data_IF_691984738775
#
_entry.id   IF_691984738775
#
_cell.length_a   1.000
_cell.length_b   1.000
_cell.length_c   1.000
_cell.angle_alpha   90.00
_cell.angle_beta   90.00
_cell.angle_gamma   90.00
#
_symmetry.space_group_name_H-M   'P 1'
#
loop_
_entity.id
_entity.type
_entity.pdbx_description
1 polymer ?
#
# COMPACT_ATOMS: atom_id res chain seq x y z
N UNK A 1 8.84 32.86 -9.36
CA UNK A 1 10.17 32.39 -9.32
C UNK A 1 10.35 30.71 -8.83
N UNK A 2 10.44 29.94 -9.43
CA UNK A 2 10.31 28.64 -9.11
C UNK A 2 10.82 28.07 -7.63
N UNK A 3 10.37 27.40 -6.54
CA UNK A 3 11.20 27.35 -5.58
C UNK A 3 12.30 26.27 -5.39
N UNK A 4 12.15 25.30 -6.57
CA UNK A 4 13.37 24.26 -6.86
C UNK A 4 13.56 24.52 -8.68
N UNK A 5 15.48 24.60 -8.88
CA UNK A 5 15.40 24.26 -10.37
C UNK A 5 16.41 23.32 -10.19
N UNK A 6 15.93 22.30 -11.20
CA UNK A 6 16.69 20.61 -11.21
C UNK A 6 17.51 21.15 -12.35
N UNK A 7 18.94 21.04 -12.71
CA UNK A 7 19.34 22.16 -13.75
C UNK A 7 20.23 20.67 -14.56
N UNK A 8 20.41 21.02 -16.15
CA UNK A 8 21.35 20.61 -16.82
C UNK A 8 20.88 18.32 -16.86
N UNK A 9 20.09 18.02 -16.56
CA UNK A 9 19.38 16.58 -16.79
C UNK A 9 19.27 16.11 -17.74
N UNK A 10 19.42 14.99 -17.92
CA UNK A 10 19.08 14.19 -18.92
C UNK A 10 16.75 14.21 -19.00
N UNK A 11 16.61 14.59 -19.58
CA UNK A 11 15.26 14.29 -18.89
C UNK A 11 14.73 13.17 -19.75
N UNK A 12 13.97 12.11 -18.99
CA UNK A 12 13.06 11.14 -19.24
C UNK A 12 12.12 10.80 -18.61
N UNK A 13 10.40 11.82 -19.37
CA UNK A 13 9.29 11.79 -19.15
C UNK A 13 8.27 10.98 -19.04
N UNK A 14 8.88 9.57 -19.47
CA UNK A 14 7.63 8.45 -19.23
C UNK A 14 6.50 8.71 -20.41
N UNK A 15 6.57 9.65 -21.26
CA UNK A 15 5.89 10.06 -22.65
C UNK A 15 5.96 8.67 -23.58
N UNK A 16 7.50 8.34 -23.50
CA UNK A 16 7.78 7.60 -24.81
C UNK A 16 8.77 8.74 -25.85
N UNK A 17 8.81 10.13 -25.60
CA UNK A 17 9.56 10.91 -26.30
C UNK A 17 11.11 10.90 -26.21
N UNK A 18 12.15 11.50 -27.11
CA UNK A 18 12.74 10.85 -27.17
C UNK A 18 13.92 11.50 -26.17
N UNK A 19 14.59 11.56 -25.25
CA UNK A 19 15.38 11.73 -24.30
C UNK A 19 15.70 12.89 -24.54
N UNK A 20 16.20 14.18 -23.57
CA UNK A 20 16.56 15.70 -24.03
C UNK A 20 17.28 15.97 -22.82
N UNK A 21 18.24 17.05 -22.96
CA UNK A 21 18.59 17.90 -21.88
C UNK A 21 17.89 19.20 -21.39
N UNK A 22 17.74 19.10 -20.46
CA UNK A 22 16.74 20.31 -19.60
C UNK A 22 16.44 20.52 -18.75
N UNK A 23 16.50 22.06 -17.70
CA UNK A 23 16.03 21.81 -16.50
C UNK A 23 14.80 21.65 -16.31
N UNK A 24 14.21 21.80 -15.05
CA UNK A 24 13.29 21.01 -14.68
C UNK A 24 12.58 22.24 -12.98
N UNK A 25 11.66 22.93 -13.32
CA UNK A 25 11.49 23.91 -12.46
C UNK A 25 9.90 23.15 -11.68
N UNK A 26 10.63 23.22 -10.23
CA UNK A 26 9.39 23.21 -9.35
C UNK A 26 8.59 24.52 -8.81
N UNK A 27 7.42 24.42 -8.04
CA UNK A 27 6.79 25.43 -7.40
C UNK A 27 5.83 24.92 -6.67
N UNK A 28 5.73 25.06 -5.74
CA UNK A 28 4.56 24.79 -4.61
C UNK A 28 4.41 23.32 -5.03
N UNK A 29 5.60 21.84 -5.32
CA UNK A 29 5.79 20.66 -5.11
C UNK A 29 5.36 20.46 -6.26
N UNK A 30 5.22 21.35 -7.46
CA UNK A 30 4.35 20.88 -8.63
C UNK A 30 5.68 21.22 -10.07
N UNK A 31 5.70 20.37 -10.72
CA UNK A 31 6.89 20.70 -12.12
C UNK A 31 5.92 22.05 -12.89
N UNK A 32 6.20 23.19 -12.93
CA UNK A 32 5.66 24.37 -13.79
C UNK A 32 6.45 25.07 -14.98
N UNK A 33 7.59 23.96 -15.36
CA UNK A 33 8.76 24.24 -16.40
C UNK A 33 9.15 23.30 -16.97
N UNK A 34 9.62 23.07 -17.93
CA UNK A 34 10.25 22.06 -18.37
C UNK A 34 11.31 22.79 -19.67
N UNK A 35 12.40 23.28 -19.66
CA UNK A 35 13.12 24.18 -20.69
C UNK A 35 14.41 24.48 -19.98
N UNK A 36 14.70 25.40 -20.73
CA UNK A 36 16.40 26.12 -20.68
C UNK A 36 16.45 26.99 -20.07
N UNK A 37 17.53 27.24 -19.12
CA UNK A 37 17.94 28.41 -18.56
C UNK A 37 16.43 29.06 -17.57
N UNK A 38 16.33 27.70 -16.81
CA UNK A 38 15.08 27.93 -16.07
C UNK A 38 15.52 28.94 -14.72
N UNK A 39 14.60 29.83 -14.07
CA UNK A 39 15.16 30.24 -12.43
C UNK A 39 14.29 30.15 -11.45
N UNK A 40 14.89 29.65 -10.56
CA UNK A 40 14.46 29.43 -9.20
C UNK A 40 15.32 30.14 -8.09
N UNK A 41 14.86 29.53 -6.57
CA UNK A 41 15.33 30.22 -5.36
C UNK A 41 16.30 28.97 -5.15
N UNK A 42 16.50 27.82 -5.49
CA UNK A 42 16.93 26.61 -4.87
C UNK A 42 17.69 26.15 -6.16
N UNK A 43 18.64 25.11 -6.87
CA UNK A 43 18.92 24.77 -7.92
C UNK A 43 19.89 23.31 -7.26
N UNK A 44 19.70 22.13 -7.78
CA UNK A 44 19.92 20.72 -7.88
C UNK A 44 20.42 20.65 -9.06
N UNK A 45 22.04 20.63 -9.36
CA UNK A 45 23.05 20.06 -10.43
C UNK A 45 22.46 18.87 -10.88
N UNK A 46 21.98 18.47 -12.18
CA UNK A 46 21.82 16.84 -12.43
C UNK A 46 22.46 16.90 -13.71
N UNK A 47 23.39 17.86 -13.89
CA UNK A 47 24.40 17.55 -14.86
C UNK A 47 25.28 16.25 -15.37
N UNK A 48 25.01 15.07 -16.27
CA UNK A 48 25.37 13.87 -16.22
C UNK A 48 24.62 13.44 -15.64
N UNK A 49 23.52 13.33 -14.85
CA UNK A 49 22.17 12.27 -14.69
C UNK A 49 20.94 12.49 -15.34
N UNK A 50 20.05 11.23 -15.35
CA UNK A 50 18.82 11.25 -16.07
C UNK A 50 17.86 11.88 -14.75
N UNK A 51 16.84 12.77 -15.26
CA UNK A 51 16.37 13.04 -14.46
C UNK A 51 14.34 12.68 -15.26
N UNK A 52 13.92 11.98 -14.04
CA UNK A 52 12.42 11.04 -14.62
C UNK A 52 11.62 11.36 -13.11
N UNK A 53 10.19 11.26 -13.73
CA UNK A 53 9.32 10.66 -12.54
C UNK A 53 9.92 9.50 -11.92
N UNK A 54 9.59 9.30 -10.26
CA UNK A 54 10.07 8.56 -9.48
C UNK A 54 8.99 7.07 -9.71
N UNK A 55 9.58 5.91 -9.13
CA UNK A 55 9.16 4.86 -9.78
C UNK A 55 8.03 4.66 -8.51
N UNK A 56 6.65 3.74 -9.12
CA UNK A 56 5.95 3.15 -8.34
C UNK A 56 5.72 1.49 -8.05
N UNK A 57 6.18 1.72 -7.19
CA UNK A 57 5.85 0.29 -6.60
C UNK A 57 4.49 -0.18 -6.36
N UNK A 58 4.13 -0.78 -7.45
CA UNK A 58 2.53 -1.48 -7.21
C UNK A 58 2.04 -2.58 -6.25
N UNK A 59 3.32 -3.52 -5.96
CA UNK A 59 2.89 -4.53 -5.08
C UNK A 59 4.21 -4.92 -4.18
N UNK A 60 3.48 -4.19 -2.89
CA UNK A 60 4.58 -4.28 -1.45
C UNK A 60 3.38 -4.84 -0.30
N UNK A 61 4.01 -5.14 0.67
CA UNK A 61 3.84 -5.83 1.64
C UNK A 61 3.74 -4.60 2.88
N UNK A 62 3.99 -3.18 2.64
CA UNK A 62 4.46 -2.52 3.59
C UNK A 62 3.16 -1.76 4.54
N UNK A 63 2.27 -2.90 4.57
CA UNK A 63 1.25 -2.46 5.46
C UNK A 63 1.10 -2.24 6.71
N UNK A 64 2.42 -3.37 7.39
CA UNK A 64 2.35 -3.53 9.08
C UNK A 64 3.99 -2.26 9.15
N UNK A 65 4.87 -2.73 8.21
CA UNK A 65 5.94 -1.87 8.49
C UNK A 65 6.46 -0.23 8.46
N UNK A 66 5.09 0.60 7.80
CA UNK A 66 4.81 1.60 7.84
C UNK A 66 4.98 2.12 9.20
N UNK A 67 4.46 1.35 10.58
CA UNK A 67 4.49 2.02 11.42
C UNK A 67 5.49 1.88 12.22
N UNK A 68 6.94 0.99 11.76
CA UNK A 68 8.37 0.96 12.56
C UNK A 68 8.86 1.69 11.37
N UNK A 69 8.75 1.73 10.09
CA UNK A 69 9.88 1.95 9.29
C UNK A 69 8.80 3.57 7.82
N UNK A 70 8.67 4.21 8.48
CA UNK A 70 7.93 5.93 7.80
C UNK A 70 8.87 5.87 6.21
N UNK A 71 9.95 5.26 6.63
CA UNK A 71 10.97 5.88 5.42
C UNK A 71 10.44 4.58 4.30
N UNK A 72 9.90 3.74 4.26
CA UNK A 72 9.41 2.73 3.47
C UNK A 72 10.66 1.89 2.53
N UNK A 73 11.87 1.73 3.99
CA UNK A 73 13.09 0.92 3.23
C UNK A 73 12.53 -0.51 2.68
N UNK A 74 13.34 -0.74 1.79
CA UNK A 74 14.10 -0.39 1.06
C UNK A 74 13.86 0.78 -0.25
N UNK A 75 12.49 0.56 -0.42
CA UNK A 75 11.86 1.34 -1.65
C UNK A 75 12.49 2.48 -1.66
N UNK A 76 12.40 3.31 -0.66
CA UNK A 76 12.88 4.91 -1.41
C UNK A 76 14.30 4.89 -1.56
N UNK A 77 15.27 4.01 -1.22
CA UNK A 77 16.35 4.00 -1.65
C UNK A 77 16.61 4.01 -3.04
N UNK A 78 15.87 2.72 -4.03
CA UNK A 78 15.99 2.68 -4.80
C UNK A 78 15.08 3.67 -6.06
N UNK A 79 14.76 4.90 -5.71
CA UNK A 79 14.35 6.23 -6.75
C UNK A 79 12.38 5.51 -6.32
N UNK A 80 12.13 4.73 -5.81
CA UNK A 80 10.09 4.66 -5.52
C UNK A 80 9.81 5.76 -5.22
N UNK A 81 8.84 6.10 -5.31
CA UNK A 81 8.62 7.61 -4.93
C UNK A 81 6.71 7.57 -4.42
N UNK A 82 6.61 6.22 -5.08
CA UNK A 82 5.17 5.91 -4.17
C UNK A 82 5.05 4.01 -4.30
N UNK A 83 4.11 4.06 -3.28
CA UNK A 83 4.08 2.49 -3.27
C UNK A 83 2.38 1.84 -2.87
N UNK A 84 1.89 1.20 -3.60
CA UNK A 84 1.18 0.12 -3.14
C UNK A 84 1.13 -0.90 -2.16
N UNK A 85 0.58 -1.00 -1.07
CA UNK A 85 0.16 -2.25 -0.01
C UNK A 85 -0.99 -2.83 -0.28
N UNK A 86 -1.21 -3.80 0.38
CA UNK A 86 -2.27 -4.29 1.13
C UNK A 86 -3.10 -5.73 -0.20
N UNK A 87 -1.28 -5.91 -1.06
CA UNK A 87 -1.77 -6.65 -2.02
C UNK A 87 -1.83 -8.42 -1.16
N UNK A 88 -2.12 -9.08 -2.62
CA UNK A 88 -2.76 -10.65 -2.44
C UNK A 88 -3.90 -10.77 -1.65
N UNK A 89 -5.02 -9.70 -1.11
CA UNK A 89 -5.70 -9.55 0.39
C UNK A 89 -5.42 -9.73 1.09
N UNK A 90 -3.77 -9.73 1.40
CA UNK A 90 -3.21 -9.50 2.85
C UNK A 90 -2.85 -8.00 3.83
N UNK A 91 -4.01 -7.27 3.71
CA UNK A 91 -3.87 -5.98 4.44
C UNK A 91 -4.39 -5.98 5.69
N UNK A 92 -3.48 -5.34 6.38
CA UNK A 92 -3.89 -5.37 8.29
C UNK A 92 -4.96 -5.18 8.82
N UNK A 93 -5.93 -4.08 8.14
CA UNK A 93 -7.31 -3.45 8.17
C UNK A 93 -8.43 -3.79 7.47
N UNK A 94 -9.42 -4.08 7.78
CA UNK A 94 -9.81 -4.20 8.31
C UNK A 94 -9.69 -5.62 9.64
N UNK A 95 -9.52 -4.95 11.24
CA UNK A 95 -9.34 -5.90 11.90
C UNK A 95 -10.09 -6.05 13.13
N UNK A 96 -10.88 -6.92 13.49
CA UNK A 96 -11.14 -6.69 15.50
C UNK A 96 -9.95 -7.42 16.37
N UNK A 97 -10.23 -7.06 17.79
CA UNK A 97 -8.63 -7.41 18.69
C UNK A 97 -8.87 -8.45 18.80
N UNK A 98 -9.79 -9.34 18.53
CA UNK A 98 -9.72 -11.21 18.60
C UNK A 98 -9.08 -11.73 17.50
N UNK A 99 -9.28 -10.75 16.46
CA UNK A 99 -8.69 -11.80 14.90
C UNK A 99 -7.09 -10.96 14.80
N UNK A 100 -6.30 -9.99 15.94
CA UNK A 100 -5.39 -9.74 15.49
C UNK A 100 -4.24 -10.93 15.27
N UNK A 101 -4.23 -11.68 16.51
CA UNK A 101 -3.34 -12.69 16.69
C UNK A 101 -3.28 -14.02 15.37
N UNK A 102 -4.73 -14.31 14.79
CA UNK A 102 -4.46 -15.07 13.79
C UNK A 102 -4.18 -14.30 12.30
N UNK A 103 -4.25 -12.99 12.31
CA UNK A 103 -4.02 -12.16 11.13
C UNK A 103 -2.22 -12.09 11.03
N UNK A 104 -1.56 -11.50 12.12
CA UNK A 104 -0.08 -11.85 12.79
C UNK A 104 0.37 -13.04 12.37
N UNK A 105 -0.50 -14.22 12.74
CA UNK A 105 0.35 -15.86 12.36
C UNK A 105 0.33 -16.00 10.57
N UNK A 106 -1.05 -15.58 9.51
CA UNK A 106 -0.90 -15.91 8.66
C UNK A 106 0.10 -14.74 8.15
N UNK A 107 -0.26 -13.37 8.03
CA UNK A 107 1.19 -12.95 7.35
C UNK A 107 2.84 -13.04 7.99
N UNK A 108 2.91 -13.89 9.41
CA UNK A 108 4.02 -14.55 9.24
C UNK A 108 4.45 -15.75 8.11
N UNK A 109 3.23 -16.77 7.74
CA UNK A 109 3.62 -17.81 7.08
C UNK A 109 3.45 -16.96 5.07
N UNK A 110 2.76 -16.41 5.08
CA UNK A 110 2.68 -16.03 3.75
C UNK A 110 3.86 -14.85 3.28
N UNK A 111 3.71 -14.00 3.91
CA UNK A 111 5.17 -13.18 3.77
C UNK A 111 6.28 -12.96 4.63
N UNK A 112 6.32 -13.63 5.49
CA UNK A 112 7.95 -14.03 6.70
C UNK A 112 8.06 -12.63 7.34
N UNK A 113 6.72 -12.15 7.73
CA UNK A 113 7.09 -11.03 8.73
C UNK A 113 6.85 -11.83 9.99
N UNK A 114 8.08 -11.70 11.03
CA UNK A 114 8.12 -11.87 12.53
C UNK A 114 6.42 -12.04 13.61
N UNK A 115 6.09 -12.89 13.58
CA UNK A 115 4.70 -12.64 14.71
C UNK A 115 5.35 -11.58 15.57
N UNK A 116 6.28 -11.81 16.36
CA UNK A 116 6.86 -11.00 17.34
C UNK A 116 7.22 -9.30 16.87
N UNK A 117 7.52 -8.85 15.57
CA UNK A 117 7.31 -7.75 15.10
C UNK A 117 6.36 -6.96 14.92
N UNK A 118 5.49 -7.85 14.23
CA UNK A 118 3.98 -7.63 14.33
C UNK A 118 3.02 -7.23 15.24
N UNK A 119 3.36 -8.15 16.55
CA UNK A 119 2.71 -7.97 17.83
C UNK A 119 3.23 -6.64 18.08
N UNK A 120 4.57 -6.03 18.21
CA UNK A 120 4.99 -4.89 18.80
C UNK A 120 4.92 -3.44 18.30
N UNK A 121 5.34 -3.77 16.78
CA UNK A 121 5.33 -2.94 15.78
C UNK A 121 4.34 -2.46 14.72
N UNK A 122 3.12 -2.68 15.23
CA UNK A 122 1.84 -2.21 14.97
C UNK A 122 0.87 -1.95 15.94
N UNK A 123 0.34 -0.58 15.75
CA UNK A 123 -0.24 -0.25 16.79
C UNK A 123 -1.86 -0.51 17.05
N UNK A 124 -1.90 -1.73 17.06
CA UNK A 124 -3.24 -2.78 16.72
C UNK A 124 -4.63 -1.96 17.92
N UNK A 125 -4.23 -0.74 18.83
CA UNK A 125 -5.78 -0.02 19.88
C UNK A 125 -5.41 0.91 18.71
N UNK A 126 -5.16 1.32 17.55
CA UNK A 126 -5.15 2.82 17.16
C UNK A 126 -6.24 2.58 16.38
N UNK A 127 -6.66 1.58 15.43
CA UNK A 127 -7.89 1.31 14.76
C UNK A 127 -8.69 -0.11 14.33
N UNK A 128 -9.63 -0.31 14.18
CA UNK A 128 -10.59 -1.62 13.90
C UNK A 128 -10.55 -1.57 12.35
N UNK A 129 -11.52 -0.14 11.87
CA UNK A 129 -11.67 -0.10 10.37
C UNK A 129 -10.60 0.38 9.71
N UNK A 130 -10.87 -0.28 8.12
CA UNK A 130 -10.03 0.44 6.98
C UNK A 130 -9.63 1.63 7.24
N UNK A 131 -10.41 2.67 7.31
CA UNK A 131 -10.39 3.88 7.18
C UNK A 131 -9.17 4.80 8.44
N UNK A 132 -9.94 3.87 9.59
CA UNK A 132 -8.79 3.79 11.18
C UNK A 132 -7.38 4.27 10.56
N UNK A 133 -7.20 2.76 9.96
CA UNK A 133 -6.07 2.39 9.70
C UNK A 133 -4.79 3.07 8.71
N UNK A 134 -6.04 3.42 7.82
CA UNK A 134 -5.30 5.11 6.76
C UNK A 134 -5.10 5.97 7.37
N UNK A 135 -6.22 6.23 8.54
CA UNK A 135 -5.63 7.87 9.37
C UNK A 135 -4.42 7.56 10.13
N UNK A 136 -4.41 6.25 11.19
CA UNK A 136 -3.04 5.93 11.71
C UNK A 136 -2.05 6.40 10.96
N UNK A 137 -1.68 5.88 9.65
CA UNK A 137 -0.16 5.84 8.42
C UNK A 137 -0.45 7.32 8.40
N UNK A 138 -1.42 8.10 8.29
CA UNK A 138 -1.41 9.44 7.87
C UNK A 138 -1.35 10.33 9.38
N UNK A 139 -1.59 10.00 10.04
CA UNK A 139 -1.03 10.57 11.59
C UNK A 139 0.89 10.35 11.15
N UNK A 140 1.44 9.03 11.20
CA UNK A 140 2.66 8.54 11.04
C UNK A 140 3.56 9.45 10.31
N UNK A 141 2.98 9.49 9.12
CA UNK A 141 3.67 10.20 7.66
C UNK A 141 4.25 9.26 7.28
N UNK A 142 4.73 9.54 6.07
CA UNK A 142 5.50 8.20 4.98
C UNK A 142 6.60 9.02 3.96
N UNK A 143 7.32 9.23 4.39
CA UNK A 143 8.44 9.20 3.16
C UNK A 143 7.96 9.41 1.39
N UNK A 144 7.46 8.72 1.13
CA UNK A 144 6.56 8.42 -0.23
C UNK A 144 5.50 8.09 0.03
N UNK A 145 4.77 8.60 -1.28
CA UNK A 145 3.14 8.41 -1.49
C UNK A 145 2.99 7.00 -1.36
N UNK A 146 1.58 7.13 -0.39
CA UNK A 146 0.87 5.60 0.14
C UNK A 146 -0.04 5.14 -0.15
N UNK A 147 -0.40 4.45 -1.27
CA UNK A 147 -1.70 3.66 -1.43
C UNK A 147 -2.31 2.20 -0.81
N UNK A 148 -3.44 1.73 -0.38
CA UNK A 148 -3.53 0.53 0.13
C UNK A 148 -5.09 -0.42 -0.44
N UNK A 149 -4.96 -0.92 -0.49
CA UNK A 149 -5.99 -2.12 -0.95
C UNK A 149 -6.07 -3.09 0.13
N UNK A 150 -7.75 -2.35 0.18
CA UNK A 150 -8.74 -3.31 1.28
C UNK A 150 -8.66 -4.91 0.99
N UNK A 151 -7.93 -5.78 1.46
CA UNK A 151 -7.28 -6.84 1.61
C UNK A 151 -8.87 -8.19 1.83
N UNK A 152 -9.17 -8.83 0.90
CA UNK A 152 -10.17 -9.86 1.43
C UNK A 152 -10.15 -10.82 1.98
N UNK A 153 -8.79 -11.11 2.29
CA UNK A 153 -8.37 -11.87 3.77
C UNK A 153 -8.96 -11.35 5.09
N UNK A 154 -8.40 -10.39 5.48
CA UNK A 154 -8.99 -9.21 6.35
C UNK A 154 -10.22 -9.29 6.31
N UNK A 155 -11.14 -8.78 5.43
CA UNK A 155 -12.32 -8.17 5.16
C UNK A 155 -13.01 -9.71 5.91
N UNK A 156 -13.19 -11.18 4.92
CA UNK A 156 -13.27 -12.19 5.76
C UNK A 156 -12.58 -12.42 7.42
N UNK A 157 -11.87 -12.19 7.53
CA UNK A 157 -11.50 -12.22 9.02
C UNK A 157 -12.43 -11.50 9.80
N UNK A 158 -12.66 -9.99 9.61
CA UNK A 158 -13.57 -9.06 10.39
C UNK A 158 -14.83 -9.27 10.13
N UNK A 159 -15.47 -10.30 9.35
CA UNK A 159 -16.98 -10.63 9.32
C UNK A 159 -17.41 -11.69 9.79
N UNK A 160 -16.10 -12.82 9.45
CA UNK A 160 -16.71 -14.24 10.18
C UNK A 160 -15.50 -14.73 11.06
N UNK A 161 -14.52 -13.96 11.88
CA UNK A 161 -13.46 -14.75 12.74
C UNK A 161 -12.92 -15.84 11.86
N UNK A 162 -12.62 -16.95 12.64
CA UNK A 162 -11.91 -17.68 12.18
C UNK A 162 -12.43 -18.64 10.91
N UNK A 163 -14.01 -18.74 11.41
CA UNK A 163 -14.41 -19.51 10.28
C UNK A 163 -14.33 -19.26 9.43
N UNK A 164 -13.91 -18.10 8.57
CA UNK A 164 -13.51 -17.59 7.48
C UNK A 164 -12.28 -18.39 6.56
N UNK A 165 -11.56 -19.58 7.34
CA UNK A 165 -10.46 -20.11 7.17
C UNK A 165 -11.26 -21.86 7.15
N UNK A 166 -12.86 -21.71 6.96
CA UNK A 166 -13.03 -23.04 7.16
C UNK A 166 -14.22 -23.24 6.07
N UNK A 167 -15.31 -22.09 6.02
CA UNK A 167 -16.38 -22.32 4.81
C UNK A 167 -16.20 -21.06 4.07
N UNK A 168 -17.31 -21.21 2.91
CA UNK A 168 -17.76 -20.30 2.29
C UNK A 168 -18.77 -19.06 3.27
N UNK A 169 -18.98 -17.95 2.90
CA UNK A 169 -19.54 -16.36 3.26
C UNK A 169 -21.41 -17.09 3.16
N UNK A 170 -22.16 -17.04 3.91
CA UNK A 170 -23.47 -16.70 4.34
C UNK A 170 -23.79 -15.73 3.14
N UNK A 171 -25.01 -15.60 2.14
CA UNK A 171 -25.60 -14.25 1.84
C UNK A 171 -25.17 -12.97 2.98
N UNK A 172 -25.60 -13.12 4.17
CA UNK A 172 -25.69 -11.93 5.27
C UNK A 172 -24.01 -11.63 5.41
N UNK A 173 -23.21 -12.40 5.83
CA UNK A 173 -22.08 -12.10 5.69
C UNK A 173 -21.76 -11.47 4.68
N UNK A 174 -21.75 -11.67 2.93
CA UNK A 174 -21.22 -11.10 2.27
C UNK A 174 -21.74 -9.80 2.35
N UNK A 175 -22.83 -9.25 2.53
CA UNK A 175 -23.90 -8.35 3.03
C UNK A 175 -22.82 -7.68 3.54
N UNK A 176 -22.50 -8.11 4.77
CA UNK A 176 -21.54 -7.10 5.57
C UNK A 176 -20.41 -7.15 5.00
N UNK A 177 -19.68 -7.97 4.29
CA UNK A 177 -18.39 -7.96 3.29
C UNK A 177 -18.45 -6.62 2.32
N UNK A 178 -19.51 -6.59 2.03
CA UNK A 178 -19.72 -5.41 0.95
C UNK A 178 -19.70 -3.76 1.62
N UNK A 179 -20.20 -3.64 2.60
CA UNK A 179 -20.69 -2.85 3.26
C UNK A 179 -19.48 -2.49 3.78
N UNK A 180 -18.49 -3.45 4.78
CA UNK A 180 -17.30 -2.93 4.92
C UNK A 180 -16.13 -2.39 3.67
N UNK A 181 -16.18 -3.01 2.49
CA UNK A 181 -15.38 -2.62 1.45
C UNK A 181 -16.08 -1.22 1.09
N UNK A 182 -17.11 -1.08 1.10
CA UNK A 182 -17.78 0.49 0.30
C UNK A 182 -17.51 1.20 1.31
N UNK A 183 -17.70 0.86 2.40
CA UNK A 183 -16.69 1.97 4.08
C UNK A 183 -15.23 2.22 3.21
N UNK A 184 -14.08 1.42 3.39
CA UNK A 184 -12.72 1.34 3.12
C UNK A 184 -12.72 2.05 1.86
N UNK A 185 -13.58 1.85 0.73
CA UNK A 185 -13.01 2.57 -0.59
C UNK A 185 -13.51 4.08 -0.15
N UNK A 186 -14.70 4.48 0.97
CA UNK A 186 -15.24 5.91 0.91
C UNK A 186 -14.30 6.57 1.81
N UNK A 187 -13.48 5.98 2.77
CA UNK A 187 -12.38 6.23 3.40
C UNK A 187 -11.03 6.24 2.80
N UNK A 188 -10.74 5.92 1.37
CA UNK A 188 -9.82 6.06 1.05
C UNK A 188 -9.00 4.57 0.17
N UNK A 189 -9.13 3.69 0.84
CA UNK A 189 -8.94 2.70 -0.04
C UNK A 189 -8.76 2.75 -1.67
N UNK A 190 -7.59 2.52 -2.39
CA UNK A 190 -7.44 2.67 -3.80
C UNK A 190 -7.85 1.45 -4.47
N UNK A 191 -8.60 0.54 -3.72
CA UNK A 191 -9.12 -1.13 -4.45
C UNK A 191 -9.18 -1.84 -3.36
N UNK A 192 -9.96 -3.02 -3.99
CA UNK A 192 -9.56 -4.36 -3.30
C UNK A 192 -8.78 -5.43 -3.94
N UNK A 193 -8.57 -6.18 -2.89
CA UNK A 193 -7.11 -7.07 -3.83
C UNK A 193 -7.56 -8.40 -2.88
N UNK A 194 -7.48 -9.63 -3.97
CA UNK A 194 -7.78 -11.12 -3.23
C UNK A 194 -7.05 -11.68 -4.01
N UNK A 195 -6.46 -13.07 -3.51
CA UNK A 195 -5.58 -14.35 -4.01
C UNK A 195 -6.68 -15.49 -4.09
N UNK A 196 -5.77 -16.04 -4.85
CA UNK A 196 -6.28 -17.91 -5.09
C UNK A 196 -5.10 -18.34 -5.68
N UNK A 197 -3.89 -17.81 -5.18
CA UNK A 197 -3.01 -18.77 -5.07
C UNK A 197 -2.44 -19.89 -4.36
N UNK A 198 -2.37 -21.00 -4.88
CA UNK A 198 -1.98 -22.39 -3.94
C UNK A 198 -1.09 -22.59 -3.22
N UNK A 199 -0.08 -21.15 -2.83
CA UNK A 199 0.83 -21.38 -2.18
C UNK A 199 0.56 -20.33 -1.24
N UNK A 200 -0.60 -19.93 -0.97
CA UNK A 200 -0.99 -18.84 0.11
C UNK A 200 -1.70 -19.82 1.20
N UNK A 201 -1.06 -20.01 1.90
CA UNK A 201 -1.87 -21.01 2.90
C UNK A 201 -0.78 -20.68 4.51
N UNK A 202 -1.74 -19.93 5.26
CA UNK A 202 -1.78 -19.24 6.79
C UNK A 202 -1.17 -20.25 7.55
N UNK A 203 -2.19 -20.19 9.16
CA UNK A 203 -1.28 -21.24 10.17
C UNK A 203 -2.03 -22.32 9.90
N UNK A 204 -0.59 -22.79 10.28
CA UNK A 204 -0.92 -24.33 10.38
C UNK A 204 -1.10 -25.47 8.73
N UNK A 205 -0.63 -23.98 8.30
CA UNK A 205 -0.84 -24.64 6.36
C UNK A 205 -2.15 -24.76 5.85
N UNK A 206 -2.99 -24.14 6.54
CA UNK A 206 -4.51 -24.05 5.87
C UNK A 206 -4.43 -22.68 4.84
N UNK A 207 -5.57 -23.30 3.80
CA UNK A 207 -5.81 -22.05 2.93
C UNK A 207 -5.41 -20.67 3.13
N UNK A 208 -5.66 -19.97 2.87
CA UNK A 208 -5.88 -18.46 3.69
C UNK A 208 -7.32 -18.01 3.29
N UNK A 209 -8.26 -17.39 4.01
CA UNK A 209 -9.49 -17.07 4.10
C UNK A 209 -9.98 -16.48 2.69
N UNK A 210 -9.11 -16.29 1.54
CA UNK A 210 -9.50 -15.65 0.62
C UNK A 210 -9.35 -16.65 -0.75
N UNK A 211 -9.08 -17.84 -0.55
CA UNK A 211 -8.91 -19.09 -1.15
C UNK A 211 -10.21 -19.95 -0.94
N UNK A 212 -11.07 -19.97 0.26
CA UNK A 212 -12.13 -20.44 0.70
C UNK A 212 -12.74 -19.99 0.51
N UNK A 213 -13.17 -18.39 -0.68
CA UNK A 213 -14.20 -18.25 -1.20
C UNK A 213 -15.38 -18.62 -2.21
N UNK A 214 -16.12 -18.55 -2.75
CA UNK A 214 -16.51 -19.34 -3.62
C UNK A 214 -16.82 -18.01 -4.64
N UNK A 215 -17.08 -18.50 -6.18
CA UNK A 215 -16.84 -17.21 -6.74
C UNK A 215 -18.35 -15.95 -6.49
N UNK A 216 -19.15 -16.72 -6.02
CA UNK A 216 -20.25 -15.82 -5.35
C UNK A 216 -19.79 -14.94 -4.65
N UNK A 217 -18.98 -15.59 -3.70
CA UNK A 217 -18.27 -14.62 -2.70
C UNK A 217 -17.42 -13.75 -3.04
N UNK A 218 -16.62 -13.78 -4.20
CA UNK A 218 -15.44 -12.94 -4.97
C UNK A 218 -15.90 -12.00 -5.72
N UNK A 219 -17.27 -11.59 -5.50
CA UNK A 219 -18.07 -10.39 -5.94
C UNK A 219 -18.46 -9.31 -5.39
N UNK A 220 -17.62 -9.40 -4.10
CA UNK A 220 -17.70 -8.18 -3.08
C UNK A 220 -17.04 -6.89 -3.88
#
# INVERSE_FOLDING_TARGET
MADLVIRGGTIVDGTGAPRRRADVAVDGGRIVAIGDALDGDRELDASGHVVAPGFIDIHTHYDAQVFWDPDLTPSSFHGVTTVVAGNCGFSIAPIRPEGVGILARTLQHVEDMSFDTLSVGVPWDEFETFPQYLEAVARRGTALNYGCYVGHTATRLYVMGEEAYERAATPDELDRMRAVVADAMAGGAIGFASSASPTHNGDQGRPVPSRVATWTSSAI
#
